data_IF_582423983587
#
_entry.id   IF_582423983587
#
_cell.length_a   1.000
_cell.length_b   1.000
_cell.length_c   1.000
_cell.angle_alpha   90.00
_cell.angle_beta   90.00
_cell.angle_gamma   90.00
#
_symmetry.space_group_name_H-M   'P 1'
#
loop_
_entity.id
_entity.type
_entity.pdbx_description
1 polymer ?
#
# COMPACT_ATOMS: atom_id res chain seq x y z
N UNK A 1 -16.11 -54.64 -29.24
CA UNK A 1 -16.64 -53.08 -28.90
C UNK A 1 -16.41 -53.19 -27.68
N UNK A 2 -15.10 -52.98 -27.16
CA UNK A 2 -15.03 -52.76 -25.79
C UNK A 2 -13.30 -51.96 -25.53
N UNK A 3 -13.51 -50.55 -26.17
CA UNK A 3 -12.46 -50.05 -26.31
C UNK A 3 -12.53 -48.71 -25.82
N UNK A 4 -13.65 -48.09 -25.90
CA UNK A 4 -13.56 -47.20 -25.43
C UNK A 4 -14.22 -45.89 -24.05
N UNK A 5 -14.69 -47.30 -23.32
CA UNK A 5 -14.73 -47.00 -22.12
C UNK A 5 -13.49 -47.03 -21.39
N UNK A 6 -12.30 -47.29 -21.75
CA UNK A 6 -11.09 -46.85 -20.58
C UNK A 6 -10.18 -45.62 -20.81
N UNK A 7 -10.52 -44.95 -22.28
CA UNK A 7 -10.43 -43.66 -22.75
C UNK A 7 -10.44 -42.61 -21.84
N UNK A 8 -12.04 -42.75 -21.89
CA UNK A 8 -12.81 -41.87 -20.89
C UNK A 8 -12.28 -41.41 -19.20
N UNK A 9 -12.18 -43.30 -18.67
CA UNK A 9 -11.44 -43.36 -17.20
C UNK A 9 -10.02 -42.58 -16.56
N UNK A 10 -9.13 -43.05 -17.72
CA UNK A 10 -7.80 -42.25 -17.71
C UNK A 10 -7.78 -40.90 -18.08
N UNK A 11 -8.95 -40.53 -19.14
CA UNK A 11 -8.36 -38.95 -18.89
C UNK A 11 -9.18 -38.25 -17.78
N UNK A 12 -10.34 -39.13 -17.56
CA UNK A 12 -10.47 -38.15 -16.19
C UNK A 12 -10.05 -38.10 -14.48
N UNK A 13 -9.05 -39.47 -14.36
CA UNK A 13 -8.31 -39.92 -13.47
C UNK A 13 -7.01 -38.66 -13.63
N UNK A 14 -6.63 -38.56 -14.68
CA UNK A 14 -5.19 -37.44 -14.90
C UNK A 14 -6.27 -35.86 -14.87
N UNK A 15 -7.34 -35.74 -15.27
CA UNK A 15 -7.60 -34.00 -14.93
C UNK A 15 -7.68 -33.88 -13.43
N UNK A 16 -8.83 -34.72 -12.71
CA UNK A 16 -8.61 -34.96 -11.29
C UNK A 16 -7.49 -34.92 -10.72
N UNK A 17 -6.37 -35.79 -11.11
CA UNK A 17 -5.40 -35.77 -10.56
C UNK A 17 -4.28 -34.28 -10.18
N UNK A 18 -4.48 -33.24 -11.97
CA UNK A 18 -4.00 -31.68 -12.07
C UNK A 18 -4.90 -31.28 -10.97
N UNK A 19 -5.72 -31.29 -10.66
CA UNK A 19 -6.85 -30.69 -10.09
C UNK A 19 -5.95 -30.34 -8.51
N UNK A 20 -5.92 -31.29 -7.86
CA UNK A 20 -5.91 -31.90 -6.60
C UNK A 20 -4.64 -31.13 -6.63
N UNK A 21 -3.58 -31.21 -7.66
CA UNK A 21 -2.00 -31.40 -7.48
C UNK A 21 -2.00 -29.33 -7.26
N UNK A 22 -3.09 -28.79 -8.18
CA UNK A 22 -2.61 -27.45 -7.98
C UNK A 22 -3.58 -26.76 -7.18
N UNK A 23 -4.70 -27.67 -6.03
CA UNK A 23 -5.18 -26.99 -4.88
C UNK A 23 -4.13 -27.65 -3.82
N UNK A 24 -3.20 -28.72 -3.84
CA UNK A 24 -1.87 -28.70 -3.10
C UNK A 24 -1.20 -27.58 -3.36
N UNK A 25 -0.88 -27.72 -4.05
CA UNK A 25 0.02 -26.48 -4.55
C UNK A 25 -0.60 -24.76 -3.92
N UNK A 26 -1.69 -24.83 -4.04
CA UNK A 26 -1.65 -23.35 -3.56
C UNK A 26 -2.06 -23.14 -2.39
N UNK A 27 -2.74 -24.64 -1.75
CA UNK A 27 -2.41 -24.85 -0.18
C UNK A 27 -1.19 -24.53 0.40
N UNK A 28 -0.45 -25.09 -0.01
CA UNK A 28 0.88 -25.34 0.21
C UNK A 28 1.92 -23.47 0.48
N UNK A 29 1.07 -22.88 -0.82
CA UNK A 29 1.50 -21.48 -0.42
C UNK A 29 1.00 -20.82 0.51
N UNK A 30 -0.33 -21.03 0.56
CA UNK A 30 -0.60 -20.32 1.95
C UNK A 30 -0.19 -21.05 2.82
N UNK A 31 0.04 -21.87 2.93
CA UNK A 31 1.20 -22.61 3.68
C UNK A 31 2.23 -21.85 4.42
N UNK A 32 2.57 -21.88 3.42
CA UNK A 32 4.32 -20.93 3.66
C UNK A 32 4.01 -19.68 3.71
N UNK A 33 3.24 -18.63 3.39
CA UNK A 33 2.70 -17.44 4.03
C UNK A 33 2.42 -17.25 4.98
N UNK A 34 1.60 -18.30 5.48
CA UNK A 34 0.86 -18.19 6.64
C UNK A 34 2.03 -18.54 8.03
N UNK A 35 2.73 -19.50 7.81
CA UNK A 35 3.85 -20.03 8.52
C UNK A 35 4.97 -19.32 8.69
N UNK A 36 5.40 -18.42 7.62
CA UNK A 36 6.42 -17.00 7.60
C UNK A 36 6.45 -15.83 8.04
N UNK A 37 4.62 -15.57 8.76
CA UNK A 37 3.85 -14.60 9.34
C UNK A 37 3.64 -15.32 10.85
N UNK A 38 3.79 -16.45 10.91
CA UNK A 38 3.63 -17.17 12.60
C UNK A 38 4.87 -17.40 12.94
N UNK A 39 5.72 -17.80 12.48
CA UNK A 39 7.60 -17.96 13.18
C UNK A 39 7.85 -16.82 13.54
N UNK A 40 7.36 -15.30 13.42
CA UNK A 40 7.72 -14.11 13.92
C UNK A 40 7.14 -14.04 15.09
N UNK A 41 6.37 -14.53 15.51
CA UNK A 41 4.81 -14.01 16.59
C UNK A 41 5.09 -15.44 17.84
N UNK A 42 6.05 -15.95 18.32
CA UNK A 42 6.62 -16.62 19.25
C UNK A 42 7.68 -15.99 20.20
N UNK A 43 7.32 -14.66 20.39
CA UNK A 43 8.04 -14.35 21.58
C UNK A 43 7.37 -12.63 22.29
N UNK A 44 6.59 -12.70 23.20
CA UNK A 44 6.71 -12.25 24.37
C UNK A 44 5.17 -11.08 23.72
N UNK A 45 3.70 -11.11 24.51
CA UNK A 45 2.72 -10.09 25.04
C UNK A 45 4.12 -9.04 25.54
N UNK A 46 3.82 -8.02 25.39
CA UNK A 46 3.92 -6.66 25.90
C UNK A 46 3.65 -5.44 24.95
N UNK A 47 2.62 -4.96 24.95
CA UNK A 47 1.75 -4.01 23.56
C UNK A 47 3.11 -3.14 24.03
N UNK A 48 3.64 -2.90 22.78
CA UNK A 48 4.68 -1.43 22.53
C UNK A 48 4.51 -1.35 20.71
N UNK A 49 4.39 -0.36 20.56
CA UNK A 49 4.34 0.87 19.72
C UNK A 49 5.35 0.38 18.60
N UNK A 50 4.59 -0.40 17.39
CA UNK A 50 5.10 -0.75 15.94
C UNK A 50 5.38 0.37 15.60
N UNK A 51 5.21 1.67 15.84
CA UNK A 51 5.50 3.26 15.32
C UNK A 51 6.81 2.99 15.53
N UNK A 52 7.15 2.93 16.63
CA UNK A 52 8.57 3.52 17.61
C UNK A 52 9.80 2.73 16.78
N UNK A 53 9.89 1.14 16.61
CA UNK A 53 10.77 0.40 16.31
C UNK A 53 11.44 0.53 14.85
N UNK A 54 10.36 0.97 13.93
CA UNK A 54 10.86 1.34 12.45
C UNK A 54 11.31 2.78 12.43
N UNK A 55 11.14 3.90 13.06
CA UNK A 55 11.68 4.59 13.30
C UNK A 55 13.10 4.67 13.30
N UNK A 56 13.62 4.11 14.57
CA UNK A 56 14.90 4.38 15.07
C UNK A 56 16.16 3.57 14.78
N UNK A 57 16.05 2.14 13.96
CA UNK A 57 17.03 1.59 13.52
C UNK A 57 17.64 1.87 12.22
N UNK A 58 16.86 2.70 11.73
CA UNK A 58 17.57 3.57 9.96
C UNK A 58 18.03 4.33 10.28
N UNK A 59 18.12 5.59 10.95
CA UNK A 59 18.23 6.70 11.05
C UNK A 59 20.22 7.00 11.88
N UNK A 60 20.38 6.35 13.04
CA UNK A 60 21.88 6.27 13.61
C UNK A 60 22.90 5.45 13.12
N UNK A 61 22.33 4.26 12.87
CA UNK A 61 23.41 3.25 12.03
C UNK A 61 23.64 4.02 10.60
N UNK A 62 23.27 5.15 9.99
CA UNK A 62 23.89 5.14 9.10
C UNK A 62 24.67 6.37 8.98
N UNK A 63 24.36 7.32 10.08
CA UNK A 63 24.63 8.16 10.72
C UNK A 63 26.30 8.21 11.13
N UNK A 64 26.47 7.10 11.78
CA UNK A 64 27.50 7.12 12.33
C UNK A 64 28.47 6.38 11.33
N UNK A 65 28.03 5.47 10.39
CA UNK A 65 28.66 4.81 9.62
C UNK A 65 29.30 6.05 8.14
N UNK A 66 28.61 6.98 8.09
CA UNK A 66 28.94 8.21 7.44
C UNK A 66 30.20 8.80 7.52
N UNK A 67 30.18 9.34 8.69
CA UNK A 67 31.15 10.12 10.04
C UNK A 67 32.08 9.41 9.85
N UNK A 68 32.53 8.10 9.94
CA UNK A 68 33.82 7.30 10.42
C UNK A 68 34.85 7.21 8.76
N UNK A 69 33.78 7.20 7.24
CA UNK A 69 34.02 7.33 6.27
C UNK A 69 34.19 8.27 5.52
N UNK A 70 33.83 9.70 5.72
CA UNK A 70 33.78 10.78 5.41
C UNK A 70 35.90 11.30 5.76
N UNK A 71 36.33 10.76 6.82
CA UNK A 71 38.01 11.56 6.97
C UNK A 71 38.92 10.98 6.34
N UNK A 72 38.71 9.90 5.59
CA UNK A 72 39.70 8.98 4.68
C UNK A 72 39.80 9.70 3.22
N UNK A 73 39.08 10.27 2.38
CA UNK A 73 39.33 10.61 1.14
C UNK A 73 39.00 12.56 0.71
N UNK A 74 39.84 13.03 1.50
CA UNK A 74 39.95 14.37 0.99
C UNK A 74 41.34 14.57 0.23
N UNK A 75 41.40 14.17 -1.09
CA UNK A 75 42.00 14.16 -2.47
C UNK A 75 41.13 15.30 -3.13
N UNK A 76 41.63 16.52 -3.04
CA UNK A 76 40.97 17.71 -4.27
C UNK A 76 39.96 17.31 -5.18
N UNK A 77 38.89 17.44 -5.00
CA UNK A 77 37.78 17.33 -6.42
C UNK A 77 37.00 19.17 -5.90
N UNK A 78 37.30 19.50 -7.08
CA UNK A 78 36.79 21.16 -7.05
C UNK A 78 35.16 20.95 -6.33
N UNK A 79 35.17 22.20 -5.91
CA UNK A 79 34.06 22.39 -4.65
C UNK A 79 32.50 21.68 -5.09
N UNK A 80 32.27 22.71 -6.14
CA UNK A 80 31.11 22.15 -6.99
C UNK A 80 30.96 20.66 -7.22
N UNK A 81 31.80 20.12 -7.49
CA UNK A 81 31.54 18.74 -8.09
C UNK A 81 31.16 17.79 -7.08
N UNK A 82 32.39 18.24 -5.78
CA UNK A 82 31.14 17.69 -4.58
C UNK A 82 30.07 17.70 -4.09
N UNK A 83 29.55 19.24 -3.77
CA UNK A 83 28.38 19.48 -3.35
C UNK A 83 27.07 18.26 -4.28
N UNK A 84 27.68 18.53 -5.97
CA UNK A 84 26.62 18.01 -6.72
C UNK A 84 26.47 16.32 -6.91
N UNK A 85 27.69 15.96 -6.35
CA UNK A 85 27.73 14.77 -5.69
C UNK A 85 26.87 14.12 -4.30
N UNK A 86 27.11 15.01 -3.33
CA UNK A 86 26.06 14.80 -2.19
C UNK A 86 24.54 14.70 -2.26
N UNK A 87 24.23 15.90 -2.88
CA UNK A 87 22.70 16.13 -3.56
C UNK A 87 22.17 15.09 -4.69
N UNK A 88 22.92 14.20 -5.47
CA UNK A 88 22.75 13.40 -6.13
C UNK A 88 22.33 12.13 -5.33
N UNK A 89 23.60 11.98 -4.14
CA UNK A 89 23.06 10.77 -3.20
C UNK A 89 21.90 11.19 -2.72
N UNK A 90 21.50 12.27 -2.14
CA UNK A 90 20.88 12.58 -1.15
C UNK A 90 19.54 12.28 -1.90
N UNK A 91 19.41 12.92 -3.03
CA UNK A 91 18.19 12.66 -4.30
C UNK A 91 17.66 11.05 -4.97
N UNK A 92 18.53 10.55 -4.71
CA UNK A 92 18.52 8.87 -4.70
C UNK A 92 18.03 8.72 -3.52
N UNK A 93 18.39 8.63 -2.44
CA UNK A 93 18.29 7.89 -1.37
C UNK A 93 16.48 8.60 -1.05
N UNK A 94 16.27 9.88 -1.19
CA UNK A 94 14.81 10.42 -1.20
C UNK A 94 13.89 9.72 -2.47
N UNK A 95 14.44 9.52 -2.92
CA UNK A 95 13.10 8.78 -4.34
C UNK A 95 13.24 7.48 -3.82
N UNK A 96 14.46 6.64 -3.48
CA UNK A 96 14.57 5.32 -3.27
C UNK A 96 13.15 5.33 -1.67
N UNK A 97 12.85 6.34 -0.89
CA UNK A 97 12.27 5.96 0.29
C UNK A 97 10.99 6.23 -0.59
N UNK A 98 10.39 7.48 -1.06
CA UNK A 98 9.52 7.82 -1.78
C UNK A 98 8.76 6.81 -2.44
N UNK A 99 9.69 5.49 -2.98
CA UNK A 99 9.03 5.00 -3.70
C UNK A 99 8.76 3.11 -2.92
N UNK A 100 9.54 3.56 -1.65
CA UNK A 100 8.96 2.32 -1.16
C UNK A 100 8.19 2.66 -0.24
N UNK A 101 7.85 3.94 0.17
CA UNK A 101 6.37 4.30 1.05
C UNK A 101 5.39 4.07 -0.05
N UNK A 102 5.22 4.60 -1.40
CA UNK A 102 4.54 4.42 -2.44
C UNK A 102 3.94 2.85 -2.69
N UNK A 103 4.86 1.77 -2.40
CA UNK A 103 4.61 0.45 -2.66
C UNK A 103 4.44 0.11 -1.40
N UNK A 104 4.59 0.36 -0.26
CA UNK A 104 3.63 -0.19 1.07
C UNK A 104 2.34 0.40 0.89
N UNK A 105 2.18 1.81 0.55
CA UNK A 105 0.75 2.22 0.76
C UNK A 105 -0.30 1.54 -0.27
N UNK A 106 0.39 1.16 -1.55
CA UNK A 106 -0.45 0.19 -2.21
C UNK A 106 -0.64 -1.27 -1.61
N UNK A 107 0.02 -1.70 -1.11
CA UNK A 107 -0.40 -3.39 -0.55
C UNK A 107 -1.20 -3.29 0.62
N UNK A 108 -0.95 -1.59 1.49
CA UNK A 108 -1.97 -1.94 2.70
C UNK A 108 -3.40 -1.58 2.45
N UNK A 109 -3.49 -0.84 1.24
CA UNK A 109 -4.77 0.00 0.41
C UNK A 109 -5.17 -1.82 -0.33
N UNK A 110 -4.74 -2.33 -0.95
CA UNK A 110 -5.06 -3.38 -1.77
C UNK A 110 -5.44 -4.27 -0.39
N UNK A 111 -4.57 -4.37 0.58
CA UNK A 111 -5.14 -5.36 2.10
C UNK A 111 -6.53 -5.64 2.44
N UNK A 112 -6.79 -3.40 2.96
CA UNK A 112 -7.78 -3.44 3.32
C UNK A 112 -8.82 -3.35 2.29
N UNK A 113 -8.95 -3.31 1.18
CA UNK A 113 -10.14 -3.61 0.44
C UNK A 113 -10.43 -5.56 0.09
N UNK A 114 -9.53 -5.73 -0.20
CA UNK A 114 -9.89 -7.42 -0.04
C UNK A 114 -10.74 -7.74 1.58
N UNK A 115 -10.38 -6.90 2.28
CA UNK A 115 -10.38 -7.89 4.08
C UNK A 115 -12.24 -7.37 4.18
N UNK A 116 -12.49 -6.19 3.48
CA UNK A 116 -13.62 -5.16 3.49
C UNK A 116 -14.77 -5.80 2.15
N UNK A 117 -14.06 -6.97 1.83
CA UNK A 117 -15.06 -6.76 0.23
C UNK A 117 -15.06 -5.35 -1.01
N UNK A 118 -14.22 -4.14 -0.70
CA UNK A 118 -14.72 -3.99 -1.55
C UNK A 118 -14.66 -3.57 -3.27
N UNK A 119 -15.80 -3.38 -3.66
CA UNK A 119 -16.08 -3.89 -5.17
C UNK A 119 -14.53 -3.15 -6.31
N UNK A 120 -14.27 -4.24 -6.79
CA UNK A 120 -12.57 -3.54 -7.75
C UNK A 120 -13.10 -2.26 -8.64
N UNK A 121 -13.95 -1.94 -8.67
CA UNK A 121 -14.23 -0.92 -10.04
C UNK A 121 -14.05 0.54 -8.99
N UNK A 122 -14.97 0.73 -8.19
CA UNK A 122 -14.78 1.53 -6.67
C UNK A 122 -13.50 1.74 -6.00
N UNK A 123 -12.47 0.67 -5.67
CA UNK A 123 -11.22 0.54 -5.28
C UNK A 123 -10.25 1.03 -6.51
N UNK A 124 -10.38 0.83 -7.80
CA UNK A 124 -9.61 0.79 -8.56
C UNK A 124 -9.76 2.54 -9.59
N UNK A 125 -10.94 3.23 -8.79
CA UNK A 125 -11.08 4.46 -9.11
C UNK A 125 -10.72 5.65 -7.98
N UNK A 126 -10.70 5.05 -6.53
CA UNK A 126 -10.13 6.10 -5.56
C UNK A 126 -8.45 5.53 -5.26
N UNK A 127 -8.15 4.19 -5.70
CA UNK A 127 -6.59 4.26 -5.84
C UNK A 127 -5.85 4.73 -6.99
N UNK A 128 -6.56 5.23 -8.10
CA UNK A 128 -6.23 6.18 -8.69
C UNK A 128 -6.04 7.30 -8.93
N UNK A 129 -7.51 8.03 -8.20
CA UNK A 129 -7.36 9.36 -7.61
C UNK A 129 -6.12 10.07 -6.96
N UNK A 130 -6.22 8.64 -6.22
CA UNK A 130 -5.09 8.74 -4.57
C UNK A 130 -3.38 9.10 -5.38
N UNK A 131 -3.09 7.87 -5.97
CA UNK A 131 -2.16 7.76 -6.69
C UNK A 131 -1.73 9.07 -7.45
N UNK A 132 -2.71 9.64 -8.44
CA UNK A 132 -2.48 11.21 -9.15
C UNK A 132 -2.20 12.07 -8.39
N UNK A 133 -3.25 12.63 -7.20
CA UNK A 133 -2.49 13.54 -6.29
C UNK A 133 -0.96 13.40 -5.88
N UNK A 134 -0.79 12.32 -5.19
CA UNK A 134 0.36 12.12 -4.69
C UNK A 134 1.65 12.58 -5.88
N UNK A 135 1.45 11.26 -6.81
CA UNK A 135 2.40 11.79 -7.95
C UNK A 135 2.38 13.71 -8.52
N UNK A 136 1.79 14.03 -7.66
CA UNK A 136 1.61 16.13 -8.60
C UNK A 136 2.18 16.29 -6.92
N UNK A 137 2.33 15.57 -5.49
CA UNK A 137 2.73 16.29 -5.30
C UNK A 137 4.57 16.10 -4.98
N UNK A 138 4.59 15.03 -5.71
CA UNK A 138 5.63 14.16 -5.06
C UNK A 138 6.82 15.42 -6.33
N UNK A 139 6.16 15.54 -7.36
CA UNK A 139 6.71 16.15 -8.51
C UNK A 139 7.26 17.63 -8.11
N UNK A 140 5.98 18.39 -7.25
CA UNK A 140 5.96 19.30 -6.87
C UNK A 140 7.56 19.98 -5.97
N UNK A 141 7.69 18.61 -5.05
CA UNK A 141 8.69 18.58 -4.16
C UNK A 141 9.89 18.85 -4.86
N UNK A 142 9.83 17.68 -5.73
CA UNK A 142 11.08 17.62 -6.39
C UNK A 142 11.32 18.76 -6.92
N UNK A 143 10.80 19.20 -8.12
CA UNK A 143 10.88 20.57 -8.60
C UNK A 143 11.43 22.06 -7.59
N UNK A 144 10.67 22.15 -6.68
CA UNK A 144 10.82 23.17 -5.38
C UNK A 144 12.23 22.66 -4.86
N UNK A 145 12.50 21.78 -4.63
CA UNK A 145 13.88 21.37 -4.06
C UNK A 145 15.29 21.17 -5.10
N UNK A 146 15.09 21.28 -6.63
CA UNK A 146 16.10 21.38 -7.56
C UNK A 146 15.88 22.89 -7.40
N UNK A 147 15.38 23.92 -7.70
CA UNK A 147 15.43 25.19 -7.88
C UNK A 147 16.04 25.97 -6.85
N UNK A 148 15.78 25.30 -5.31
CA UNK A 148 16.50 25.81 -4.03
C UNK A 148 18.23 25.22 -4.41
N UNK A 149 18.43 23.91 -4.64
CA UNK A 149 19.44 23.81 -4.95
C UNK A 149 20.40 24.38 -6.07
N UNK A 150 19.83 25.01 -7.23
CA UNK A 150 20.19 25.79 -8.15
C UNK A 150 20.51 26.77 -7.53
N UNK A 151 19.33 27.83 -6.61
CA UNK A 151 19.64 28.73 -6.46
C UNK A 151 20.83 28.86 -5.07
N UNK A 152 20.82 28.16 -4.58
CA UNK A 152 22.09 27.26 -3.37
C UNK A 152 23.53 27.56 -4.33
N UNK A 153 23.47 27.01 -5.19
CA UNK A 153 24.69 26.58 -6.15
C UNK A 153 24.80 28.20 -6.46
N UNK A 154 24.42 28.92 -7.43
CA UNK A 154 24.34 29.95 -8.00
C UNK A 154 25.25 31.09 -6.93
N UNK A 155 25.02 31.06 -5.51
CA UNK A 155 25.38 31.77 -4.63
C UNK A 155 26.68 31.75 -4.53
N UNK A 156 27.75 30.71 -5.10
CA UNK A 156 28.78 30.08 -4.72
C UNK A 156 29.17 29.49 -3.33
N UNK A 157 28.47 28.88 -2.73
CA UNK A 157 28.64 28.71 -0.97
C UNK A 157 30.28 28.36 -0.53
N UNK A 158 30.39 28.30 0.31
CA UNK A 158 31.74 27.96 0.94
C UNK A 158 31.33 26.47 1.46
N UNK A 159 32.27 25.38 1.65
CA UNK A 159 32.06 24.36 2.26
C UNK A 159 31.15 23.76 3.29
N UNK A 160 31.23 24.96 4.51
CA UNK A 160 30.52 25.02 5.92
C UNK A 160 29.10 24.71 5.12
N UNK A 161 29.15 25.67 3.87
CA UNK A 161 27.41 26.27 3.54
C UNK A 161 26.81 24.43 2.71
N UNK A 162 27.62 24.19 2.38
CA UNK A 162 27.25 23.12 1.74
C UNK A 162 26.65 22.04 2.88
N UNK A 163 27.64 21.73 3.73
CA UNK A 163 26.87 20.67 5.15
C UNK A 163 25.32 21.23 5.13
N UNK A 164 25.41 22.34 6.08
CA UNK A 164 24.45 22.62 6.20
C UNK A 164 23.01 22.97 5.44
N UNK A 165 23.10 23.06 3.86
CA UNK A 165 21.88 23.13 2.92
C UNK A 165 21.67 21.33 3.16
N UNK A 166 22.60 20.50 3.21
CA UNK A 166 22.58 19.06 3.01
C UNK A 166 21.49 18.81 3.84
N UNK A 167 21.81 18.86 5.25
CA UNK A 167 21.24 18.88 6.20
C UNK A 167 19.80 19.25 6.21
N UNK A 168 19.75 21.02 6.15
CA UNK A 168 18.55 21.08 5.64
C UNK A 168 17.65 20.27 5.11
N UNK A 169 18.06 19.96 3.78
CA UNK A 169 16.96 19.14 2.71
C UNK A 169 16.96 17.92 3.03
N UNK A 170 17.73 16.93 4.11
CA UNK A 170 17.42 15.98 4.93
C UNK A 170 16.24 15.81 6.04
N UNK A 171 16.19 17.11 6.46
CA UNK A 171 15.02 17.66 7.41
C UNK A 171 13.74 17.76 6.68
N UNK A 172 13.69 18.60 5.43
CA UNK A 172 12.32 18.74 4.56
C UNK A 172 11.94 17.35 4.07
N UNK A 173 13.06 16.05 3.83
CA UNK A 173 12.88 14.89 2.84
C UNK A 173 11.93 14.42 4.23
N UNK A 174 12.64 14.00 5.42
CA UNK A 174 11.78 13.34 6.49
C UNK A 174 10.51 13.62 6.51
N UNK A 175 10.33 15.54 6.90
CA UNK A 175 8.79 16.08 6.88
C UNK A 175 8.30 15.77 5.58
N UNK A 176 8.67 15.15 4.53
CA UNK A 176 7.60 15.13 3.88
C UNK A 176 7.56 13.47 3.48
N UNK A 177 8.13 12.13 3.88
CA UNK A 177 8.34 11.39 4.21
C UNK A 177 7.12 11.10 5.39
N UNK A 178 7.10 11.74 6.44
CA UNK A 178 6.02 11.87 7.08
C UNK A 178 4.46 12.30 6.59
N UNK A 179 4.65 12.88 5.73
CA UNK A 179 3.45 13.38 5.31
C UNK A 179 2.65 12.80 4.31
N UNK A 180 3.85 11.74 3.34
CA UNK A 180 3.15 10.47 2.89
C UNK A 180 2.96 9.52 3.60
N UNK A 181 3.44 8.95 4.80
CA UNK A 181 2.99 8.19 6.06
C UNK A 181 1.53 8.56 6.33
N UNK A 182 1.08 10.02 6.89
CA UNK A 182 0.04 10.34 7.12
C UNK A 182 -0.85 10.61 6.07
N UNK A 183 -0.77 10.47 5.18
CA UNK A 183 -1.88 10.69 3.66
C UNK A 183 -2.24 9.30 3.20
N UNK A 184 -1.27 8.01 3.62
CA UNK A 184 -1.88 6.55 3.85
C UNK A 184 -2.69 6.44 4.56
N UNK A 185 -2.44 6.62 6.04
CA UNK A 185 -3.53 6.44 7.25
C UNK A 185 -4.89 7.27 6.28
N UNK A 186 -4.52 8.52 6.19
CA UNK A 186 -5.89 9.18 6.09
C UNK A 186 -6.96 8.11 4.60
N UNK A 187 -6.13 8.03 3.77
CA UNK A 187 -6.47 6.59 2.55
C UNK A 187 -7.31 6.23 3.29
N UNK A 188 -6.62 5.05 4.11
CA UNK A 188 -7.24 3.85 4.69
C UNK A 188 -8.71 3.88 5.20
N UNK A 189 -8.42 5.12 6.20
CA UNK A 189 -9.27 5.46 6.75
C UNK A 189 -10.33 5.91 6.23
N UNK A 190 -10.50 6.38 5.19
CA UNK A 190 -11.55 7.44 4.07
C UNK A 190 -12.10 5.83 3.08
N UNK A 191 -11.34 5.17 2.80
CA UNK A 191 -11.80 3.76 2.22
C UNK A 191 -12.83 3.00 3.41
N UNK A 192 -12.26 2.85 4.43
CA UNK A 192 -13.13 2.20 5.19
C UNK A 192 -14.24 3.34 5.45
N UNK A 193 -14.42 4.20 5.46
CA UNK A 193 -15.00 5.03 5.97
C UNK A 193 -16.55 5.20 5.03
N UNK A 194 -16.51 5.68 3.33
CA UNK A 194 -17.17 5.45 2.56
C UNK A 194 -17.54 4.17 2.15
N UNK A 195 -16.69 2.87 2.50
CA UNK A 195 -17.27 1.62 1.71
C UNK A 195 -18.28 1.41 2.71
N UNK A 196 -17.91 1.79 4.10
CA UNK A 196 -19.17 0.89 5.01
C UNK A 196 -20.47 2.18 4.92
N UNK A 197 -20.43 3.47 4.76
CA UNK A 197 -21.75 4.16 4.38
C UNK A 197 -22.06 3.69 2.88
N UNK A 198 -21.33 3.16 1.90
CA UNK A 198 -22.18 2.49 1.13
C UNK A 198 -22.67 1.42 1.23
N UNK A 199 -21.85 0.56 1.59
CA UNK A 199 -22.61 -0.66 2.36
C UNK A 199 -24.04 -0.82 3.24
N UNK A 200 -24.13 0.04 4.09
CA UNK A 200 -25.09 0.41 4.93
C UNK A 200 -26.58 1.05 3.60
N UNK A 201 -26.44 2.08 3.23
CA UNK A 201 -27.03 2.44 2.17
C UNK A 201 -27.65 0.99 1.05
N UNK A 202 -26.88 0.14 0.58
CA UNK A 202 -27.21 -1.02 0.21
C UNK A 202 -28.05 -2.28 0.69
N UNK A 203 -27.82 -2.12 2.24
CA UNK A 203 -28.84 -3.20 2.91
C UNK A 203 -29.84 -2.12 3.21
N UNK A 204 -29.62 -1.33 3.85
CA UNK A 204 -31.37 0.03 3.88
C UNK A 204 -32.39 -0.47 2.50
N UNK A 205 -31.57 -0.12 1.39
CA UNK A 205 -32.71 -0.62 0.10
C UNK A 205 -33.03 -1.94 0.22
N UNK A 206 -32.23 -2.74 0.23
CA UNK A 206 -32.73 -4.23 0.04
C UNK A 206 -33.91 -4.41 0.98
N UNK A 207 -33.42 -4.13 2.35
CA UNK A 207 -34.80 -4.85 3.01
C UNK A 207 -35.86 -3.73 3.06
N UNK A 208 -35.87 -2.77 2.69
CA UNK A 208 -36.97 -1.72 2.61
C UNK A 208 -38.17 -2.08 0.77
N UNK A 209 -36.90 -2.70 0.26
CA UNK A 209 -37.83 -3.76 -1.32
C UNK A 209 -38.18 -5.02 -0.69
N UNK A 210 -37.78 -5.71 -0.09
CA UNK A 210 -38.14 -6.76 1.09
C UNK A 210 -39.27 -6.60 1.62
N UNK A 211 -39.34 -5.67 2.16
CA UNK A 211 -40.44 -5.09 2.94
C UNK A 211 -41.70 -5.25 1.95
N UNK A 212 -41.38 -3.88 0.82
CA UNK A 212 -42.34 -3.98 0.00
C UNK A 212 -42.85 -5.25 -0.66
N UNK A 213 -42.24 -6.06 -1.18
CA UNK A 213 -42.54 -7.34 -1.82
C UNK A 213 -43.51 -8.46 -0.72
N UNK A 214 -42.80 -8.26 0.49
CA UNK A 214 -43.96 -8.85 1.71
C UNK A 214 -45.23 -8.27 1.72
N UNK A 215 -45.29 -7.07 1.68
CA UNK A 215 -46.50 -6.48 1.69
C UNK A 215 -47.31 -7.03 0.63
N UNK A 216 -46.88 -6.57 -0.88
CA UNK A 216 -47.18 -7.30 -1.82
C UNK A 216 -48.51 -8.48 -1.46
N UNK A 217 -47.25 -9.39 -1.49
CA UNK A 217 -47.93 -10.82 -1.74
C UNK A 217 -48.89 -11.30 -0.47
N UNK A 218 -48.82 -10.60 0.76
CA UNK A 218 -49.93 -10.30 1.83
C UNK A 218 -51.01 -9.75 1.41
N UNK A 219 -51.18 -9.01 0.42
CA UNK A 219 -52.36 -8.57 -0.20
C UNK A 219 -52.98 -9.18 -1.48
N UNK A 220 -52.01 -10.08 -2.07
CA UNK A 220 -52.73 -11.41 -3.10
C UNK A 220 -53.10 -12.47 -2.30
N UNK A 221 -52.66 -12.72 -1.32
CA UNK A 221 -53.05 -14.15 -0.06
C UNK A 221 -54.09 -13.40 0.15
N UNK A 222 -54.37 -12.43 0.62
CA UNK A 222 -55.93 -11.98 1.13
C UNK A 222 -56.70 -11.84 0.19
N UNK A 223 -57.06 -11.38 -1.20
CA UNK A 223 -57.12 -12.16 -2.09
C UNK A 223 -57.89 -12.78 -2.74
N UNK A 224 -56.90 -14.02 -2.56
CA UNK A 224 -57.34 -15.16 -3.47
C UNK A 224 -58.05 -15.72 -2.48
N UNK A 225 -57.82 -15.52 -1.05
CA UNK A 225 -58.40 -16.13 0.07
C UNK A 225 -60.35 -15.34 -0.07
N UNK A 226 -59.98 -14.08 -0.45
CA UNK A 226 -61.36 -13.87 -0.54
C UNK A 226 -62.06 -13.65 -1.39
N UNK A 227 -61.53 -14.50 -2.48
CA UNK A 227 -62.71 -14.65 -3.81
C UNK A 227 -62.60 -16.51 -3.62
N UNK A 228 -62.41 -17.06 -2.83
CA UNK A 228 -62.43 -18.80 -2.46
C UNK A 228 -64.19 -19.04 -1.89
N UNK A 229 -64.40 -17.77 -0.83
CA UNK A 229 -65.71 -17.49 0.22
C UNK A 229 -66.45 -16.45 -0.58
N UNK A 230 -66.31 -15.90 -1.81
CA UNK A 230 -67.31 -15.28 -2.67
C UNK A 230 -67.86 -16.07 -3.66
#
# INVERSE_FOLDING_TARGET
>A
MKIENSMGIIKNKNFICQTILKLAVISLLFFCVFNEQNHGLKDESKGMDLNEKNKKWNWRVLSELEEGKNKENTKHTNNQDWLDKLWKKEMEKWKSDVYLINKETFWEFKRVCLINNVNFKWENEMWKNFRDQMSKNILAKEKSDHEDFIAFKNKKPTKGEYNEFILAKRKTFSIFYDTLVNERSKLIDHVIKEWMNFRSQVFDKMEHKVLKVRKVLKKMKKKDIAKLYS
#
